data_IF_496804316027
#
_entry.id   IF_496804316027
#
_cell.length_a   1.000
_cell.length_b   1.000
_cell.length_c   1.000
_cell.angle_alpha   90.00
_cell.angle_beta   90.00
_cell.angle_gamma   90.00
#
_symmetry.space_group_name_H-M   'P 1'
#
loop_
_entity.id
_entity.type
_entity.pdbx_description
1 polymer ?
#
# COMPACT_ATOMS: atom_id res chain seq x y z
N UNK A 1 -11.47 -11.56 -7.18
CA UNK A 1 -11.91 -9.88 -7.42
C UNK A 1 -12.95 -9.77 -8.05
N UNK A 2 -14.12 -8.88 -7.34
CA UNK A 2 -14.90 -8.08 -7.85
C UNK A 2 -14.90 -7.31 -9.47
N UNK A 3 -15.93 -7.73 -10.09
CA UNK A 3 -15.74 -6.77 -11.48
C UNK A 3 -16.26 -5.57 -11.26
N UNK A 4 -16.72 -4.94 -9.92
CA UNK A 4 -16.89 -3.32 -9.53
C UNK A 4 -15.07 -2.79 -9.09
N UNK A 5 -14.49 -3.77 -9.14
CA UNK A 5 -13.02 -2.59 -9.56
C UNK A 5 -12.77 -2.12 -10.56
N UNK A 6 -13.09 -2.93 -11.46
CA UNK A 6 -12.48 -2.42 -13.20
C UNK A 6 -12.38 -0.79 -13.45
N UNK A 7 -13.62 -0.31 -12.98
CA UNK A 7 -13.49 1.29 -12.80
C UNK A 7 -12.37 1.63 -12.54
N UNK A 8 -11.83 1.24 -10.98
CA UNK A 8 -10.72 1.96 -10.67
C UNK A 8 -9.33 1.88 -11.03
N UNK A 9 -9.27 0.64 -11.99
CA UNK A 9 -7.99 0.25 -12.30
C UNK A 9 -7.47 0.92 -13.17
N UNK A 10 -6.55 0.83 -13.40
CA UNK A 10 -5.36 1.43 -14.86
C UNK A 10 -4.22 0.56 -15.27
N UNK A 11 -3.61 0.66 -16.68
CA UNK A 11 -2.58 0.17 -16.85
C UNK A 11 -1.83 0.70 -16.15
N UNK A 12 -0.83 -0.16 -15.38
CA UNK A 12 0.44 0.63 -14.98
C UNK A 12 1.51 0.64 -16.23
N UNK A 13 1.74 0.52 -17.03
CA UNK A 13 2.40 0.41 -18.09
C UNK A 13 1.38 2.23 -18.94
N UNK A 14 0.42 2.15 -19.41
CA UNK A 14 0.04 3.04 -20.23
C UNK A 14 -1.03 4.23 -19.30
N UNK A 15 -1.85 3.81 -18.20
CA UNK A 15 -2.37 4.57 -17.32
C UNK A 15 -3.56 4.64 -17.73
N UNK A 16 -3.87 3.85 -18.94
CA UNK A 16 -5.03 3.77 -19.93
C UNK A 16 -6.17 2.72 -19.36
N UNK A 17 -6.86 2.71 -19.52
CA UNK A 17 -8.57 1.58 -18.77
C UNK A 17 -7.70 0.09 -19.20
N UNK A 18 -8.19 -1.02 -18.31
CA UNK A 18 -8.03 -1.95 -19.02
C UNK A 18 -9.48 -3.25 -19.33
N UNK A 19 -9.54 -4.17 -20.38
CA UNK A 19 -10.55 -4.98 -19.99
C UNK A 19 -10.31 -6.00 -19.46
N UNK A 20 -12.02 -6.75 -19.21
CA UNK A 20 -11.66 -7.82 -18.43
C UNK A 20 -11.24 -8.96 -19.50
N UNK A 21 -11.13 -9.84 -19.35
CA UNK A 21 -11.34 -11.24 -19.99
C UNK A 21 -11.55 -12.32 -18.49
N UNK A 22 -12.54 -13.27 -18.47
CA UNK A 22 -12.86 -13.93 -17.26
C UNK A 22 -12.40 -15.40 -18.07
N UNK A 23 -11.65 -16.34 -17.07
CA UNK A 23 -11.58 -17.70 -17.47
C UNK A 23 -12.68 -18.27 -16.52
N UNK A 24 -12.26 -18.20 -15.34
CA UNK A 24 -13.08 -18.79 -13.79
C UNK A 24 -13.68 -17.66 -12.87
N UNK A 25 -15.15 -18.45 -12.46
CA UNK A 25 -15.49 -17.50 -11.62
C UNK A 25 -16.01 -18.14 -10.63
N UNK A 26 -15.19 -17.86 -9.33
CA UNK A 26 -16.54 -18.32 -7.67
C UNK A 26 -17.46 -17.05 -7.49
N UNK A 27 -18.99 -17.75 -7.59
CA UNK A 27 -19.97 -16.88 -7.18
C UNK A 27 -19.36 -15.06 -8.22
N UNK A 28 -19.53 -14.38 -7.40
CA UNK A 28 -19.92 -13.03 -8.41
C UNK A 28 -17.78 -12.65 -8.41
N UNK A 29 -16.85 -13.36 -7.88
CA UNK A 29 -15.63 -12.96 -8.26
C UNK A 29 -14.93 -14.02 -9.73
N UNK A 30 -14.28 -13.00 -10.03
CA UNK A 30 -13.51 -13.45 -11.12
C UNK A 30 -12.19 -14.21 -10.19
N UNK A 31 -11.97 -15.94 -10.60
CA UNK A 31 -11.37 -16.19 -9.75
C UNK A 31 -10.24 -16.25 -10.51
N UNK A 32 -10.31 -16.40 -11.97
CA UNK A 32 -9.21 -16.67 -12.86
C UNK A 32 -9.56 -15.72 -14.00
N UNK A 33 -8.64 -15.00 -14.81
CA UNK A 33 -8.54 -14.66 -15.70
C UNK A 33 -8.10 -13.42 -16.13
N UNK A 34 -7.89 -12.57 -16.92
CA UNK A 34 -6.81 -11.49 -17.36
C UNK A 34 -7.41 -9.79 -17.34
N UNK A 35 -6.25 -9.22 -17.20
CA UNK A 35 -6.58 -7.25 -17.90
C UNK A 35 -5.92 -6.70 -18.57
N UNK A 36 -6.34 -6.33 -19.61
CA UNK A 36 -5.26 -6.48 -20.84
C UNK A 36 -5.72 -4.93 -21.61
N UNK A 37 -4.56 -4.42 -21.31
CA UNK A 37 -4.57 -2.31 -21.81
C UNK A 37 -5.16 -2.62 -23.48
N UNK A 38 -4.81 -1.30 -24.06
CA UNK A 38 -5.35 -0.75 -25.67
C UNK A 38 -4.03 -0.83 -26.29
N UNK A 39 -2.89 -0.96 -26.07
CA UNK A 39 -1.50 -1.29 -26.03
C UNK A 39 -1.36 -2.84 -26.04
N UNK A 40 -1.96 -3.94 -25.42
CA UNK A 40 -1.95 -5.43 -25.94
C UNK A 40 -0.96 -5.59 -24.54
N UNK A 41 -0.75 -4.84 -23.47
CA UNK A 41 -0.12 -5.40 -22.10
C UNK A 41 -1.55 -6.46 -21.45
N UNK A 42 -0.54 -7.69 -20.88
CA UNK A 42 -1.85 -8.36 -20.13
C UNK A 42 -1.46 -8.74 -18.84
N UNK A 43 -2.13 -8.58 -17.74
CA UNK A 43 -1.89 -8.89 -16.48
C UNK A 43 -2.51 -9.91 -16.00
N UNK A 44 -2.55 -10.76 -15.29
CA UNK A 44 -3.16 -12.05 -14.66
C UNK A 44 -4.67 -11.64 -13.59
N UNK A 45 -5.10 -12.52 -13.17
CA UNK A 45 -5.67 -12.48 -12.67
C UNK A 45 -5.54 -13.94 -12.24
N UNK A 46 -4.98 -13.95 -10.91
CA UNK A 46 -5.06 -15.50 -10.03
C UNK A 46 -5.57 -15.45 -8.91
N UNK A 47 -6.34 -16.46 -8.36
CA UNK A 47 -6.82 -16.45 -6.91
C UNK A 47 -7.84 -15.08 -6.66
N UNK A 48 -8.28 -14.49 -7.95
CA UNK A 48 -9.15 -13.21 -7.47
C UNK A 48 -8.34 -12.02 -7.24
N UNK A 49 -6.98 -12.32 -7.42
CA UNK A 49 -6.00 -11.26 -7.14
C UNK A 49 -5.55 -10.84 -8.62
N UNK A 50 -5.47 -9.44 -9.13
CA UNK A 50 -5.18 -9.27 -10.24
C UNK A 50 -3.81 -8.85 -10.02
N UNK A 51 -2.59 -9.10 -10.83
CA UNK A 51 -1.26 -9.33 -10.64
C UNK A 51 -0.69 -7.39 -11.75
N UNK A 52 -0.76 -6.74 -11.47
CA UNK A 52 -1.01 -5.23 -11.79
C UNK A 52 1.05 -4.58 -12.11
N UNK A 53 1.61 -5.34 -11.83
CA UNK A 53 3.06 -5.08 -11.31
C UNK A 53 3.37 -4.24 -12.83
N UNK A 54 4.40 -3.70 -12.94
CA UNK A 54 5.75 -3.28 -14.34
C UNK A 54 6.22 -4.41 -14.39
N UNK A 55 6.41 -4.36 -16.17
CA UNK A 55 6.53 -4.98 -16.85
C UNK A 55 8.20 -4.71 -16.96
N UNK A 56 9.04 -3.71 -16.78
CA UNK A 56 10.13 -3.38 -16.70
C UNK A 56 10.80 -3.46 -15.34
N UNK A 57 9.98 -4.14 -14.19
CA UNK A 57 10.79 -3.97 -13.16
C UNK A 57 11.96 -4.45 -13.07
N UNK A 58 12.80 -3.53 -11.94
CA UNK A 58 14.50 -3.86 -12.04
C UNK A 58 14.82 -5.38 -11.27
N UNK A 59 15.76 -6.13 -11.28
CA UNK A 59 16.20 -7.03 -10.34
C UNK A 59 16.75 -6.70 -9.27
N UNK A 60 16.64 -5.43 -8.76
CA UNK A 60 16.91 -5.27 -7.33
C UNK A 60 14.67 -5.54 -6.83
N UNK A 61 13.68 -4.90 -7.54
CA UNK A 61 12.25 -5.08 -7.24
C UNK A 61 11.80 -6.53 -7.40
N UNK A 62 12.28 -7.02 -8.20
CA UNK A 62 12.00 -8.75 -7.97
C UNK A 62 12.88 -9.64 -7.05
N UNK A 63 13.88 -9.06 -6.39
CA UNK A 63 14.66 -9.58 -5.30
C UNK A 63 14.40 -9.04 -4.19
N UNK A 64 13.52 -7.88 -4.31
CA UNK A 64 12.83 -7.59 -2.88
C UNK A 64 11.52 -8.22 -2.95
N UNK A 65 10.52 -8.16 -4.15
CA UNK A 65 9.02 -9.08 -4.06
C UNK A 65 9.40 -10.95 -3.45
N UNK A 66 10.33 -11.43 -3.99
CA UNK A 66 11.01 -12.57 -3.97
C UNK A 66 11.48 -12.54 -2.37
N UNK A 67 11.95 -11.98 -1.16
CA UNK A 67 12.59 -11.86 0.03
C UNK A 67 11.36 -11.57 1.31
N UNK A 68 10.28 -10.49 0.22
CA UNK A 68 8.93 -10.14 1.43
C UNK A 68 8.09 -11.70 1.04
N UNK A 69 8.14 -12.48 -0.45
CA UNK A 69 7.10 -13.62 -0.40
C UNK A 69 8.12 -15.15 0.76
N UNK A 70 9.29 -14.77 0.85
CA UNK A 70 9.95 -15.36 1.81
C UNK A 70 9.47 -15.50 3.32
N UNK A 71 9.39 -14.06 3.93
CA UNK A 71 9.09 -13.65 4.98
C UNK A 71 7.69 -13.72 5.42
N UNK A 72 6.82 -14.26 4.62
CA UNK A 72 5.39 -13.77 4.99
C UNK A 72 5.45 -15.09 5.91
N UNK A 73 5.74 -16.43 6.12
CA UNK A 73 5.45 -17.28 7.18
C UNK A 73 5.75 -17.18 8.67
N UNK A 74 6.50 -16.07 8.41
CA UNK A 74 7.23 -15.92 10.57
C UNK A 74 7.00 -14.19 10.79
N UNK A 75 6.19 -13.71 9.40
CA UNK A 75 5.71 -12.33 9.58
C UNK A 75 4.70 -11.94 10.72
N UNK A 76 3.47 -12.60 10.36
CA UNK A 76 2.03 -12.69 11.46
C UNK A 76 3.16 -13.49 12.89
N UNK A 77 3.98 -14.59 13.15
CA UNK A 77 4.14 -14.53 14.52
C UNK A 77 5.26 -13.75 15.41
N UNK A 78 5.77 -12.53 14.70
CA UNK A 78 6.45 -11.36 15.54
C UNK A 78 5.69 -10.75 16.24
N UNK A 79 5.91 -11.23 17.71
CA UNK A 79 5.01 -10.55 18.42
C UNK A 79 5.42 -9.05 19.59
N UNK A 80 6.46 -8.23 18.44
CA UNK A 80 6.77 -7.14 18.31
C UNK A 80 5.81 -6.37 17.23
N UNK A 81 5.18 -6.78 16.42
CA UNK A 81 4.04 -6.16 15.25
C UNK A 81 3.15 -6.29 16.25
N UNK A 82 2.66 -7.56 16.93
CA UNK A 82 1.07 -6.89 17.50
C UNK A 82 1.35 -6.41 18.39
N UNK A 83 2.39 -5.98 19.36
CA UNK A 83 2.35 -4.98 20.35
C UNK A 83 1.89 -3.47 19.88
N UNK A 84 3.15 -3.23 18.86
CA UNK A 84 3.54 -1.75 17.96
C UNK A 84 1.83 -1.91 17.42
N UNK A 85 1.33 -2.61 17.06
CA UNK A 85 -0.34 -2.26 16.45
C UNK A 85 -1.32 -1.80 17.06
N UNK A 86 -0.92 -2.18 17.81
CA UNK A 86 -2.04 -1.72 19.52
C UNK A 86 -1.82 -0.34 19.44
N UNK A 87 -0.77 0.76 19.09
CA UNK A 87 -0.76 2.22 19.63
C UNK A 87 -0.75 2.43 18.03
N UNK A 88 -0.09 1.85 16.93
CA UNK A 88 -0.32 2.74 15.40
C UNK A 88 -1.55 2.53 14.87
N UNK A 89 -2.53 1.21 14.77
CA UNK A 89 -3.86 1.32 14.70
C UNK A 89 -4.84 2.40 14.74
N UNK A 90 -4.66 2.68 15.90
CA UNK A 90 -6.19 3.63 16.81
C UNK A 90 -5.44 5.23 16.32
N UNK A 91 -4.32 5.15 16.22
CA UNK A 91 -3.38 6.79 16.18
C UNK A 91 -4.00 6.89 14.58
N UNK A 92 -3.51 5.65 13.51
CA UNK A 92 -3.81 6.24 11.95
C UNK A 92 -5.27 6.26 12.06
N UNK A 93 -6.22 5.38 12.44
CA UNK A 93 -7.83 5.43 12.43
C UNK A 93 -8.35 6.97 12.72
N UNK A 94 -7.78 7.61 13.95
CA UNK A 94 -7.90 8.44 14.70
C UNK A 94 -7.61 9.86 13.01
N UNK A 95 -6.50 9.63 12.79
CA UNK A 95 -5.60 11.04 11.91
C UNK A 95 -6.00 10.80 10.76
N UNK A 96 -6.55 9.32 9.97
CA UNK A 96 -7.14 9.41 8.66
C UNK A 96 -8.63 10.11 8.86
N UNK A 97 -9.78 9.59 9.80
CA UNK A 97 -10.89 10.25 10.12
C UNK A 97 -11.82 9.77 8.90
N UNK A 98 -11.15 8.50 8.40
CA UNK A 98 -12.54 8.30 7.32
C UNK A 98 -14.03 8.07 7.86
N UNK A 99 -15.01 8.58 6.61
CA UNK A 99 -16.12 8.16 6.77
C UNK A 99 -16.77 6.82 6.35
N UNK A 100 -18.07 6.85 6.38
CA UNK A 100 -18.87 5.80 6.22
C UNK A 100 -18.81 5.20 5.06
N UNK A 101 -18.89 6.71 3.60
CA UNK A 101 -18.81 6.04 2.35
C UNK A 101 -17.79 6.31 2.24
N UNK A 102 -16.41 6.47 2.27
CA UNK A 102 -15.32 7.24 1.71
C UNK A 102 -14.92 5.89 1.26
N UNK A 103 -14.40 5.55 -0.35
CA UNK A 103 -13.14 4.72 -0.94
C UNK A 103 -12.04 4.87 -0.27
N UNK A 104 -11.46 3.95 0.39
CA UNK A 104 -9.90 3.69 1.01
C UNK A 104 -9.44 2.70 -0.13
N UNK A 105 -8.07 3.24 -0.15
CA UNK A 105 -6.43 3.16 -0.67
C UNK A 105 -6.33 2.36 0.32
N UNK A 106 -5.27 1.44 1.03
CA UNK A 106 -4.36 1.17 1.64
C UNK A 106 -3.20 0.52 0.70
N UNK A 107 -2.25 1.63 0.67
CA UNK A 107 -0.83 0.64 -0.05
C UNK A 107 0.22 0.30 0.42
N UNK A 108 0.53 -0.79 0.56
CA UNK A 108 1.39 -1.97 1.23
C UNK A 108 0.88 -2.16 2.22
N UNK A 109 -0.29 -3.20 2.06
CA UNK A 109 -1.00 -3.86 3.31
C UNK A 109 -0.35 -5.15 4.01
N UNK A 110 0.57 -5.31 3.04
CA UNK A 110 1.25 -6.62 3.72
C UNK A 110 0.06 -7.89 4.24
N UNK A 111 0.54 -8.24 5.22
CA UNK A 111 -1.31 -9.64 5.38
C UNK A 111 -2.38 -9.05 6.20
N UNK A 112 -2.44 -7.99 5.88
CA UNK A 112 -4.01 -6.96 5.44
C UNK A 112 -4.44 -7.24 7.42
N UNK A 113 -3.01 -7.24 7.67
CA UNK A 113 -3.28 -6.49 9.65
C UNK A 113 -4.19 -5.18 9.76
N UNK A 114 -3.75 -4.06 9.12
CA UNK A 114 -4.72 -2.68 9.18
C UNK A 114 -5.74 -2.45 8.65
N UNK A 115 -5.90 -3.27 7.20
CA UNK A 115 -7.00 -3.21 6.48
C UNK A 115 -8.19 -4.38 6.67
N UNK A 116 -8.02 -5.05 7.79
CA UNK A 116 -9.40 -5.72 8.57
C UNK A 116 -9.82 -5.18 9.17
N UNK A 117 -9.18 -3.94 10.20
CA UNK A 117 -10.04 -2.50 10.67
C UNK A 117 -10.07 -1.77 10.33
N UNK A 118 -9.43 -1.62 9.10
CA UNK A 118 -9.97 -0.32 8.57
C UNK A 118 -10.92 -0.36 7.70
N UNK A 119 -11.17 -1.33 6.78
CA UNK A 119 -12.42 -1.78 5.72
C UNK A 119 -13.38 -1.69 6.69
N UNK A 120 -13.38 -1.96 7.96
CA UNK A 120 -15.35 -1.55 8.61
C UNK A 120 -15.43 -0.48 9.18
N UNK A 121 -14.59 0.70 8.66
CA UNK A 121 -15.12 1.77 8.91
C UNK A 121 -15.47 2.79 7.45
N UNK A 122 -15.16 2.15 6.12
CA UNK A 122 -15.36 2.52 4.98
C UNK A 122 -16.29 1.97 4.43
N UNK A 123 -17.15 2.42 3.15
CA UNK A 123 -17.79 1.58 2.17
C UNK A 123 -17.17 0.59 1.51
N UNK A 124 -15.98 0.39 1.11
CA UNK A 124 -14.92 -0.14 0.51
C UNK A 124 -13.44 0.29 0.50
N UNK A 125 -12.61 -0.80 0.65
CA UNK A 125 -11.31 -0.54 0.33
C UNK A 125 -10.35 -1.64 -0.32
N UNK A 126 -9.65 -0.56 -1.43
CA UNK A 126 -8.88 -1.49 -2.21
C UNK A 126 -7.29 -1.17 -1.10
N UNK A 127 -6.62 -2.71 -1.26
CA UNK A 127 -5.58 -2.87 -0.28
C UNK A 127 -4.46 -3.30 -1.37
N UNK A 128 -3.47 -3.01 -1.48
CA UNK A 128 -2.56 -3.39 -2.52
C UNK A 128 -1.23 -3.26 -1.75
N UNK A 129 -0.47 -4.76 -2.08
CA UNK A 129 0.60 -5.01 -1.83
C UNK A 129 1.58 -5.56 -3.01
N UNK A 130 2.73 -5.09 -3.05
CA UNK A 130 3.99 -5.78 -3.57
C UNK A 130 4.24 -7.32 -3.74
N UNK A 131 4.23 -7.95 -2.61
CA UNK A 131 4.10 -9.19 -2.25
C UNK A 131 2.76 -10.27 -2.64
N UNK A 132 3.17 -10.93 -3.36
CA UNK A 132 1.66 -11.72 -3.97
C UNK A 132 1.14 -12.67 -2.55
N UNK A 133 2.59 -13.39 -2.25
CA UNK A 133 1.97 -14.17 -1.13
C UNK A 133 1.55 -13.38 0.26
N UNK A 134 1.87 -12.58 0.40
CA UNK A 134 1.24 -11.13 1.69
C UNK A 134 -0.09 -11.20 1.25
N UNK A 135 -0.65 -10.81 0.17
CA UNK A 135 -1.55 -10.87 0.08
C UNK A 135 -2.43 -12.07 -0.02
N UNK A 136 -2.13 -13.14 -0.40
CA UNK A 136 -2.85 -14.56 -0.19
C UNK A 136 -3.03 -14.75 1.27
N UNK A 137 -2.24 -14.12 2.20
CA UNK A 137 -2.60 -14.23 3.85
C UNK A 137 -3.17 -13.79 3.88
N UNK A 138 -3.38 -12.11 3.38
CA UNK A 138 -4.60 -11.23 3.78
C UNK A 138 -5.64 -11.50 3.62
N UNK A 139 -5.96 -12.28 1.95
CA UNK A 139 -7.71 -12.49 1.29
C UNK A 139 -8.03 -13.63 2.61
N UNK A 140 -7.08 -14.54 2.96
CA UNK A 140 -7.44 -15.76 3.69
C UNK A 140 -8.46 -15.13 5.14
N UNK A 141 -7.97 -14.14 5.61
CA UNK A 141 -7.64 -13.69 6.96
C UNK A 141 -9.20 -12.67 7.00
N UNK A 142 -9.59 -11.67 5.67
CA UNK A 142 -10.46 -11.14 5.33
C UNK A 142 -11.33 -11.90 4.84
N UNK A 143 -11.59 -12.59 4.29
CA UNK A 143 -12.48 -13.99 4.20
C UNK A 143 -13.16 -14.26 5.47
N UNK A 144 -11.82 -15.13 6.26
CA UNK A 144 -12.35 -15.58 7.67
C UNK A 144 -13.23 -14.22 8.49
N UNK A 145 -12.79 -13.19 8.10
CA UNK A 145 -13.60 -12.04 8.84
C UNK A 145 -14.85 -11.61 8.41
N UNK A 146 -15.26 -11.90 7.30
CA UNK A 146 -16.61 -11.57 6.35
C UNK A 146 -16.40 -10.42 6.04
N UNK A 147 -15.17 -9.96 5.44
CA UNK A 147 -14.81 -8.81 4.91
C UNK A 147 -14.68 -8.83 3.31
N UNK A 148 -15.69 -8.80 2.74
CA UNK A 148 -15.96 -9.26 1.31
C UNK A 148 -16.32 -7.45 1.13
N UNK A 149 -15.74 -6.60 1.14
CA UNK A 149 -15.94 -4.93 0.92
C UNK A 149 -14.36 -4.92 0.36
N UNK A 150 -13.63 -5.67 0.90
CA UNK A 150 -12.39 -5.47 0.15
C UNK A 150 -11.43 -5.92 -0.83
N UNK A 151 -11.00 -5.64 -1.89
CA UNK A 151 -10.46 -5.87 -3.12
C UNK A 151 -8.91 -5.77 -2.68
N UNK A 152 -8.45 -6.63 -3.34
CA UNK A 152 -6.91 -7.39 -3.09
C UNK A 152 -6.14 -7.23 -4.60
N UNK A 153 -5.08 -6.26 -3.95
CA UNK A 153 -4.02 -5.92 -6.13
C UNK A 153 -2.73 -5.78 -5.91
N UNK A 154 -2.52 -7.05 -6.42
CA UNK A 154 -0.48 -6.92 -6.67
C UNK A 154 -0.10 -5.47 -7.22
N UNK A 155 0.50 -4.94 -6.62
CA UNK A 155 1.07 -3.52 -7.29
C UNK A 155 2.25 -2.57 -7.27
N UNK A 156 2.92 -1.73 -7.54
CA UNK A 156 4.30 -1.52 -7.43
C UNK A 156 3.46 0.11 -6.82
N UNK A 157 4.04 0.61 -5.21
CA UNK A 157 3.90 1.68 -5.09
C UNK A 157 4.05 3.15 -5.90
N UNK A 158 5.28 2.90 -6.46
CA UNK A 158 6.08 3.44 -7.10
C UNK A 158 5.35 4.38 -8.29
N UNK A 159 4.07 3.04 -9.59
CA UNK A 159 3.81 2.90 -10.10
C UNK A 159 1.95 2.76 -10.03
N UNK A 160 1.51 2.85 -9.27
CA UNK A 160 0.09 2.39 -8.77
C UNK A 160 -0.93 2.52 -9.85
N UNK A 161 -1.65 1.13 -10.01
CA UNK A 161 -2.37 0.99 -11.10
C UNK A 161 -3.69 1.39 -10.56
N UNK A 162 -4.08 2.51 -10.79
CA UNK A 162 -5.91 3.17 -10.74
C UNK A 162 -5.88 4.32 -11.24
N UNK A 163 -6.95 4.41 -11.46
CA UNK A 163 -7.67 6.03 -11.94
C UNK A 163 -6.85 7.24 -11.10
N UNK A 164 -7.24 8.08 -11.78
CA UNK A 164 -6.37 9.30 -11.26
C UNK A 164 -8.02 9.64 -10.48
N UNK A 165 -7.55 10.61 -8.84
CA UNK A 165 -8.52 10.82 -8.33
C UNK A 165 -9.97 9.79 -7.98
N UNK A 166 -9.41 8.63 -7.86
CA UNK A 166 -10.43 7.19 -7.58
C UNK A 166 -10.69 7.61 -5.90
N UNK A 167 -9.57 7.77 -5.08
CA UNK A 167 -9.83 7.38 -3.28
C UNK A 167 -10.29 8.95 -2.54
N UNK A 168 -10.62 8.38 -1.63
CA UNK A 168 -11.41 9.67 -0.33
C UNK A 168 -9.99 9.45 0.40
N UNK A 169 -9.52 8.16 0.86
CA UNK A 169 -8.49 8.28 1.67
C UNK A 169 -7.47 7.37 1.17
N UNK A 170 -6.46 7.44 1.15
CA UNK A 170 -5.08 6.59 1.51
C UNK A 170 -4.69 6.87 2.88
N UNK A 171 -3.95 5.44 2.57
CA UNK A 171 -3.00 4.93 4.12
C UNK A 171 -2.06 4.08 3.73
N UNK A 172 -0.95 4.41 4.25
CA UNK A 172 0.30 3.55 3.80
C UNK A 172 1.32 3.95 4.87
N UNK A 173 1.22 2.46 5.74
CA UNK A 173 2.05 2.65 7.19
C UNK A 173 3.30 1.43 6.92
N UNK A 174 4.41 1.80 7.09
CA UNK A 174 5.80 1.38 7.35
C UNK A 174 6.08 1.00 5.59
N UNK A 175 6.09 1.55 4.52
CA UNK A 175 6.11 1.18 3.38
C UNK A 175 7.42 2.10 2.70
N UNK A 176 6.95 3.64 2.88
CA UNK A 176 7.95 4.66 2.37
C UNK A 176 9.43 4.27 2.36
N UNK A 177 9.53 4.20 3.74
CA UNK A 177 11.43 3.83 3.79
C UNK A 177 11.71 2.54 3.71
N UNK A 178 11.19 1.97 2.80
CA UNK A 178 11.45 0.51 1.91
C UNK A 178 11.54 0.94 0.61
N UNK A 179 11.20 1.93 -0.16
CA UNK A 179 11.15 2.65 -1.39
C UNK A 179 13.21 3.00 -1.43
N UNK A 180 13.62 2.57 -1.96
CA UNK A 180 15.12 2.29 -2.13
C UNK A 180 15.31 3.75 -3.35
N UNK A 181 15.76 4.85 -2.73
CA UNK A 181 16.77 6.13 -3.35
C UNK A 181 15.31 7.63 -3.25
N UNK A 182 15.62 8.51 -3.71
CA UNK A 182 14.56 9.78 -3.51
C UNK A 182 13.53 9.75 -4.42
N UNK A 183 14.31 9.36 -5.96
CA UNK A 183 13.65 9.63 -7.19
C UNK A 183 12.61 8.61 -6.93
N UNK A 184 13.01 7.25 -6.56
CA UNK A 184 11.52 5.76 -6.32
C UNK A 184 10.57 6.53 -5.20
N UNK A 185 11.30 6.86 -4.03
CA UNK A 185 10.33 7.74 -3.11
C UNK A 185 9.77 9.03 -3.88
N UNK A 186 9.70 9.79 -4.65
CA UNK A 186 9.45 10.87 -5.44
C UNK A 186 8.45 10.07 -6.01
N UNK A 187 8.88 9.19 -7.03
CA UNK A 187 7.87 8.62 -7.93
C UNK A 187 6.40 7.67 -6.80
N UNK A 188 6.65 7.14 -5.81
CA UNK A 188 6.09 6.57 -4.83
C UNK A 188 4.60 8.23 -4.03
N UNK A 189 5.52 8.88 -4.24
CA UNK A 189 4.92 10.18 -3.66
C UNK A 189 3.80 10.62 -4.44
N UNK A 190 4.52 11.15 -6.35
CA UNK A 190 3.89 11.28 -7.31
C UNK A 190 2.18 10.54 -7.29
N UNK A 191 2.44 9.02 -7.14
CA UNK A 191 1.30 8.03 -7.27
C UNK A 191 0.27 7.79 -6.52
N UNK A 192 0.55 8.08 -5.44
CA UNK A 192 -0.17 8.47 -4.30
C UNK A 192 -0.77 9.92 -4.58
N UNK A 193 -0.29 11.19 -5.21
CA UNK A 193 -0.83 11.91 -5.34
C UNK A 193 -1.89 11.86 -6.18
N UNK A 194 -1.75 10.85 -7.41
CA UNK A 194 -2.63 11.05 -8.47
C UNK A 194 -4.07 10.39 -8.16
N UNK A 195 -3.33 8.91 -7.64
CA UNK A 195 -4.72 8.59 -7.40
C UNK A 195 -5.77 8.78 -5.87
N UNK A 196 -5.15 10.13 -5.54
CA UNK A 196 -5.90 10.45 -4.56
C UNK A 196 -7.52 11.60 -5.03
N UNK A 197 -8.30 12.30 -4.50
CA UNK A 197 -8.75 12.98 -4.93
C UNK A 197 -8.81 13.95 -4.34
N UNK A 198 -8.96 15.40 -5.27
CA UNK A 198 -8.83 16.48 -4.41
C UNK A 198 -10.22 16.87 -2.93
N UNK A 199 -9.06 17.40 -2.44
CA UNK A 199 -9.84 17.45 -0.97
C UNK A 199 -9.44 15.94 -0.01
N UNK A 200 -8.73 15.02 -0.76
CA UNK A 200 -8.54 13.62 0.20
C UNK A 200 -7.79 13.64 1.18
N UNK A 201 -7.60 12.93 1.57
CA UNK A 201 -6.54 12.92 2.86
C UNK A 201 -5.76 11.29 2.91
N UNK A 202 -4.47 11.26 2.98
CA UNK A 202 -3.46 10.56 3.01
C UNK A 202 -2.65 10.51 4.48
N UNK A 203 -2.62 9.56 4.93
CA UNK A 203 -2.13 9.32 6.35
C UNK A 203 -1.03 8.25 5.98
N UNK A 204 0.50 8.60 6.10
CA UNK A 204 1.32 8.01 5.71
C UNK A 204 2.58 7.50 7.31
N UNK A 205 2.74 6.37 7.51
CA UNK A 205 3.79 6.49 8.68
C UNK A 205 5.09 5.78 7.71
N UNK A 206 6.14 6.71 8.64
CA UNK A 206 7.62 5.61 8.12
C UNK A 206 8.27 5.72 9.10
N UNK A 207 9.31 5.11 9.20
CA UNK A 207 10.47 5.29 9.82
C UNK A 207 11.53 6.31 10.80
N UNK A 208 11.35 6.73 11.98
CA UNK A 208 12.00 8.01 12.16
C UNK A 208 13.15 7.65 13.04
N UNK A 209 14.44 8.55 12.36
CA UNK A 209 15.43 8.72 12.63
C UNK A 209 15.80 10.12 14.01
N UNK A 210 15.38 9.39 15.24
CA UNK A 210 15.65 10.21 16.37
C UNK A 210 16.43 9.70 17.28
N UNK A 211 16.75 10.78 17.95
CA UNK A 211 17.94 10.91 18.63
C UNK A 211 18.11 9.32 19.40
N UNK A 212 17.36 8.59 19.91
CA UNK A 212 17.37 7.00 20.26
C UNK A 212 18.01 5.91 19.26
N UNK A 213 17.19 6.74 17.81
CA UNK A 213 17.76 5.63 16.97
C UNK A 213 19.29 5.95 16.43
N UNK A 214 19.56 7.37 16.34
CA UNK A 214 20.60 7.36 15.91
C UNK A 214 22.16 6.93 17.05
N UNK A 215 21.62 6.82 18.11
CA UNK A 215 22.60 6.27 18.98
C UNK A 215 23.29 4.89 18.77
N UNK A 216 22.05 4.49 18.32
CA UNK A 216 21.73 2.70 18.34
C UNK A 216 21.32 1.78 16.61
N UNK A 217 21.71 3.08 16.14
CA UNK A 217 21.55 2.34 14.60
C UNK A 217 21.78 3.53 13.34
N UNK A 218 21.86 2.85 12.03
CA UNK A 218 22.30 3.65 11.10
C UNK A 218 20.62 4.15 10.41
N UNK A 219 20.86 5.02 9.51
CA UNK A 219 20.13 6.25 9.15
C UNK A 219 19.47 5.00 7.89
N UNK A 220 20.35 4.39 7.00
CA UNK A 220 19.51 3.59 6.03
C UNK A 220 20.47 2.02 6.34
N UNK A 221 20.24 1.14 5.43
CA UNK A 221 20.80 -0.15 5.23
C UNK A 221 19.90 -1.15 4.96
N UNK A 222 19.83 -2.51 5.28
CA UNK A 222 19.53 -3.50 5.27
C UNK A 222 19.06 -3.99 6.18
N UNK A 223 17.79 -5.16 6.40
CA UNK A 223 17.04 -6.15 6.76
C UNK A 223 17.12 -6.96 6.61
N UNK A 224 17.21 -7.97 7.65
CA UNK A 224 17.62 -9.58 7.79
C UNK A 224 16.61 -10.08 6.27
N UNK A 225 17.27 -10.45 5.63
CA UNK A 225 16.48 -10.77 4.18
C UNK A 225 16.59 -10.18 3.41
N UNK A 226 17.25 -8.75 3.08
CA UNK A 226 17.70 -8.14 2.14
C UNK A 226 16.89 -6.64 1.85
N UNK A 227 15.68 -6.85 2.73
CA UNK A 227 15.11 -5.68 2.48
C UNK A 227 15.95 -4.39 2.70
N UNK A 228 15.64 -3.14 2.04
CA UNK A 228 16.19 -2.07 2.24
C UNK A 228 15.54 -1.09 3.56
N UNK A 229 16.03 0.25 4.34
CA UNK A 229 15.17 0.72 4.74
C UNK A 229 16.23 1.89 5.24
N UNK A 230 15.56 3.02 4.83
CA UNK A 230 15.51 4.37 5.05
C UNK A 230 14.70 4.99 6.38
N UNK A 231 15.41 5.91 7.67
CA UNK A 231 15.30 6.22 8.54
C UNK A 231 14.88 8.18 8.17
N UNK A 232 13.69 8.40 8.16
CA UNK A 232 13.54 9.97 8.13
C UNK A 232 13.65 10.64 9.17
N UNK A 233 14.35 11.87 9.56
CA UNK A 233 14.02 12.78 10.07
C UNK A 233 12.98 13.91 9.66
N UNK A 234 12.35 14.66 11.14
CA UNK A 234 10.83 15.19 10.94
C UNK A 234 11.14 15.81 9.44
N UNK A 235 11.44 17.05 9.16
CA UNK A 235 12.06 17.65 8.09
C UNK A 235 12.63 17.01 6.76
N UNK A 236 12.61 15.98 6.85
CA UNK A 236 12.95 15.23 5.53
C UNK A 236 11.66 15.07 5.11
N UNK A 237 10.76 13.58 6.17
CA UNK A 237 9.72 13.04 5.81
C UNK A 237 8.56 14.50 5.43
N UNK A 238 8.60 15.36 5.84
CA UNK A 238 8.21 16.85 5.57
C UNK A 238 8.22 17.78 4.11
N UNK A 239 9.46 17.48 3.67
CA UNK A 239 10.05 17.84 2.41
C UNK A 239 9.63 17.42 1.14
N UNK A 240 9.87 15.32 1.61
CA UNK A 240 9.48 14.87 0.64
C UNK A 240 7.95 14.78 0.23
N UNK A 241 7.08 15.22 1.09
CA UNK A 241 5.89 14.75 1.43
C UNK A 241 4.83 15.99 0.90
N UNK A 242 5.73 17.00 0.91
CA UNK A 242 5.54 18.37 0.67
C UNK A 242 5.50 18.92 -0.40
N UNK A 243 6.54 17.75 -1.37
CA UNK A 243 6.92 18.24 -3.00
C UNK A 243 5.53 18.04 -3.59
N UNK A 244 4.18 17.50 -2.88
CA UNK A 244 3.19 17.02 -3.84
C UNK A 244 1.80 16.98 -2.84
N UNK A 245 1.89 17.39 -1.44
CA UNK A 245 1.33 17.24 -0.89
C UNK A 245 0.87 18.56 0.35
N UNK A 246 -0.35 18.86 0.74
CA UNK A 246 -0.12 20.16 1.94
C UNK A 246 -0.03 19.10 3.23
N UNK A 247 1.35 19.34 3.71
CA UNK A 247 1.24 18.00 5.11
C UNK A 247 1.08 19.17 6.46
N UNK A 248 -0.37 18.29 6.69
CA UNK A 248 -0.92 19.06 7.88
C UNK A 248 -0.11 18.53 9.10
N UNK A 249 0.07 18.08 9.45
CA UNK A 249 1.24 17.09 10.44
C UNK A 249 1.97 16.19 10.04
N UNK A 250 3.27 15.98 11.06
CA UNK A 250 4.37 14.97 11.31
C UNK A 250 4.30 14.81 12.69
N UNK A 251 3.80 14.11 13.32
CA UNK A 251 4.00 13.68 14.40
C UNK A 251 4.60 12.56 14.82
N UNK A 252 5.41 11.95 16.17
CA UNK A 252 5.96 11.11 16.49
C UNK A 252 4.75 9.94 16.97
N UNK A 253 4.81 8.68 16.36
CA UNK A 253 4.32 7.58 16.86
C UNK A 253 5.18 7.01 17.53
N UNK A 254 4.73 6.21 18.33
CA UNK A 254 6.14 5.80 19.13
C UNK A 254 7.73 6.24 19.06
N UNK A 255 8.50 5.30 19.28
CA UNK A 255 10.00 5.90 19.75
C UNK A 255 10.97 5.86 18.05
N UNK A 256 10.22 4.84 17.36
CA UNK A 256 10.59 4.47 15.83
C UNK A 256 9.92 4.88 14.65
N UNK A 257 8.38 5.82 15.18
CA UNK A 257 7.65 6.05 13.60
C UNK A 257 7.26 8.20 13.99
N UNK A 258 7.26 8.06 12.53
CA UNK A 258 6.55 9.16 12.30
C UNK A 258 5.21 8.61 11.90
N UNK A 259 4.13 9.82 11.77
CA UNK A 259 2.30 9.44 11.56
C UNK A 259 2.82 10.76 11.13
N UNK A 260 2.12 10.72 9.60
CA UNK A 260 2.26 12.48 8.73
C UNK A 260 0.59 12.33 8.29
N UNK A 261 -0.14 13.41 8.53
CA UNK A 261 -1.49 13.49 7.80
C UNK A 261 -1.40 14.72 6.75
N UNK A 262 -1.69 14.90 5.59
CA UNK A 262 -1.44 15.52 4.09
C UNK A 262 -2.85 15.60 3.74
N UNK A 263 -3.01 16.91 3.07
CA UNK A 263 -4.28 16.82 2.05
C UNK A 263 -3.83 16.80 0.70
N UNK A 264 -4.59 16.70 0.03
CA UNK A 264 -4.35 16.93 -1.26
C UNK A 264 -5.45 18.24 -1.87
N UNK A 265 -4.66 19.76 -1.90
CA UNK A 265 -5.19 21.21 -2.04
C UNK A 265 -5.80 20.75 -3.56
#
# INVERSE_FOLDING_TARGET
MLPSLIPLLASPETGGPLTLTVRRREGEEVWEGSLADEAGHVYPIEQGIPRLLPRDLLDAQRSEIAARDAQVVDYDKMAFLNWFGKVEIPLTQRTLAALPNDLLLEAGCGTGRMTAILARTVRETVAMDFSFESLRVAQKKLRAANLHTVHLVQADLCRLPFAGNAFDRIVSCQVLEHVPGPDARASAIGSLHRVLKPQGTLVLSAYKHSLVTRAFGQKEGMHDGGIPFFRFTRSELRETLGAQFDVQSVTGALVYLYLARCGRG
#
